data_IF_226770523319
#
_entry.id   IF_226770523319
#
_cell.length_a   1.000
_cell.length_b   1.000
_cell.length_c   1.000
_cell.angle_alpha   90.00
_cell.angle_beta   90.00
_cell.angle_gamma   90.00
#
_symmetry.space_group_name_H-M   'P 1'
#
loop_
_entity.id
_entity.type
_entity.pdbx_description
1 polymer ?
#
# COMPACT_ATOMS: atom_id res chain seq x y z
N UNK A 1 -32.68 -5.02 0.84
CA UNK A 1 -32.01 -4.11 0.51
C UNK A 1 -30.76 -4.37 1.80
N UNK A 2 -30.02 -5.91 1.67
CA UNK A 2 -29.22 -5.80 3.09
C UNK A 2 -28.14 -4.98 2.93
N UNK A 3 -27.90 -4.04 4.31
CA UNK A 3 -27.12 -2.90 4.58
C UNK A 3 -25.91 -3.99 5.02
N UNK A 4 -25.05 -4.06 3.87
CA UNK A 4 -23.45 -4.89 3.92
C UNK A 4 -23.42 -4.00 5.52
N UNK A 5 -23.27 -4.23 6.47
CA UNK A 5 -22.66 -3.66 7.49
C UNK A 5 -20.97 -4.21 7.61
N UNK A 6 -20.34 -2.96 7.53
CA UNK A 6 -19.12 -3.03 6.77
C UNK A 6 -18.40 -3.53 8.55
N UNK A 7 -17.33 -4.50 8.62
CA UNK A 7 -17.30 -4.75 9.88
C UNK A 7 -15.66 -4.39 10.57
N UNK A 8 -15.12 -3.92 11.25
CA UNK A 8 -13.72 -3.32 11.59
C UNK A 8 -12.67 -4.37 10.81
N UNK A 9 -12.06 -3.75 10.18
CA UNK A 9 -10.71 -4.64 9.33
C UNK A 9 -11.30 -4.73 8.27
N UNK A 10 -12.58 -4.64 7.60
CA UNK A 10 -13.27 -5.51 6.10
C UNK A 10 -12.61 -4.47 4.98
N UNK A 11 -11.97 -4.36 4.03
CA UNK A 11 -11.39 -3.74 2.69
C UNK A 11 -12.34 -3.81 1.55
N UNK A 12 -12.92 -2.14 1.95
CA UNK A 12 -14.04 -1.44 0.78
C UNK A 12 -13.10 -0.75 -0.64
N UNK A 13 -13.13 -1.52 -1.71
CA UNK A 13 -12.76 -1.14 -2.58
C UNK A 13 -13.92 -0.22 -3.15
N UNK A 14 -13.12 0.52 -4.55
CA UNK A 14 -13.66 1.78 -5.02
C UNK A 14 -15.13 1.75 -6.03
N UNK A 15 -15.65 0.60 -6.29
CA UNK A 15 -16.26 0.02 -6.61
C UNK A 15 -17.71 -0.45 -5.94
N UNK A 16 -17.22 -0.19 -4.35
CA UNK A 16 -17.94 -0.55 -3.33
C UNK A 16 -18.13 -2.25 -2.84
N UNK A 17 -17.22 -3.15 -3.57
CA UNK A 17 -17.26 -4.22 -3.06
C UNK A 17 -16.66 -4.13 -1.89
N UNK A 18 -17.29 -4.78 -0.98
CA UNK A 18 -16.49 -5.40 0.61
C UNK A 18 -15.74 -6.58 1.16
N UNK A 19 -14.63 -6.84 1.06
CA UNK A 19 -13.65 -7.96 0.81
C UNK A 19 -13.24 -8.17 2.49
N UNK A 20 -14.02 -9.52 3.14
CA UNK A 20 -14.60 -9.57 4.63
C UNK A 20 -12.49 -9.77 4.89
N UNK A 21 -12.15 -9.51 6.15
CA UNK A 21 -10.57 -9.58 6.60
C UNK A 21 -10.16 -10.48 6.60
N UNK A 22 -11.16 -11.94 7.32
CA UNK A 22 -11.06 -13.28 7.54
C UNK A 22 -10.53 -14.40 5.39
N UNK A 23 -11.16 -13.33 4.71
CA UNK A 23 -11.04 -14.13 3.40
C UNK A 23 -9.38 -13.59 2.58
N UNK A 24 -8.86 -12.53 3.16
CA UNK A 24 -8.19 -11.84 2.62
C UNK A 24 -6.50 -12.68 3.16
N UNK A 25 -5.17 -13.23 1.83
CA UNK A 25 -4.37 -13.65 2.03
C UNK A 25 -2.93 -12.34 2.74
N UNK A 26 -2.09 -12.38 3.66
CA UNK A 26 -1.35 -11.46 3.58
C UNK A 26 -0.27 -11.56 2.32
N UNK A 27 -0.43 -10.39 1.61
CA UNK A 27 0.49 -9.73 0.78
C UNK A 27 2.01 -9.31 1.27
N UNK A 28 3.20 -9.76 1.25
CA UNK A 28 4.32 -9.40 1.30
C UNK A 28 5.04 -8.04 -0.17
N UNK A 29 4.91 -7.00 0.57
CA UNK A 29 5.29 -6.17 -0.23
C UNK A 29 6.64 -5.93 -0.75
N UNK A 30 7.22 -5.86 -1.92
CA UNK A 30 8.31 -5.57 -2.05
C UNK A 30 8.83 -4.14 -2.82
N UNK A 31 10.34 -3.98 -2.58
CA UNK A 31 10.68 -2.69 -3.06
C UNK A 31 12.26 -2.89 -3.60
N UNK A 32 12.71 -1.73 -4.12
CA UNK A 32 13.84 -1.86 -4.85
C UNK A 32 14.64 -0.45 -4.27
N UNK A 33 15.40 -0.60 -3.67
CA UNK A 33 15.31 0.96 -2.97
C UNK A 33 17.13 1.69 -3.29
N UNK A 34 17.75 0.83 -4.21
CA UNK A 34 19.10 0.85 -4.28
C UNK A 34 19.72 -0.49 -5.28
N UNK A 35 18.91 -0.68 -6.33
CA UNK A 35 19.44 -1.44 -7.15
C UNK A 35 18.95 -3.01 -6.99
N UNK A 36 18.30 -3.67 -5.67
CA UNK A 36 17.47 -4.99 -5.33
C UNK A 36 16.50 -4.85 -4.60
N UNK A 37 15.56 -5.94 -4.32
CA UNK A 37 14.57 -5.84 -3.82
C UNK A 37 14.69 -6.30 -2.26
N UNK A 38 14.05 -5.59 -1.36
CA UNK A 38 14.01 -5.61 -0.42
C UNK A 38 12.82 -5.48 0.20
N UNK A 39 11.97 -6.33 1.27
CA UNK A 39 10.54 -6.52 2.00
C UNK A 39 10.22 -5.03 2.68
N UNK A 40 9.03 -4.40 2.30
CA UNK A 40 8.77 -3.05 3.18
C UNK A 40 9.08 -3.41 4.20
N UNK A 41 8.62 -4.93 5.03
CA UNK A 41 8.15 -4.80 6.68
C UNK A 41 9.76 -4.88 6.95
N UNK A 42 10.60 -5.40 6.64
CA UNK A 42 12.23 -5.09 7.31
C UNK A 42 12.91 -3.86 7.11
N UNK A 43 12.01 -2.69 6.31
CA UNK A 43 12.53 -1.25 7.09
C UNK A 43 12.87 -0.91 8.22
N UNK A 44 13.62 -0.48 8.84
CA UNK A 44 14.34 0.07 9.71
C UNK A 44 13.71 2.08 9.73
N UNK A 45 14.02 2.30 10.78
CA UNK A 45 13.38 3.55 11.36
C UNK A 45 14.20 4.92 9.93
N UNK A 46 15.82 4.56 9.95
CA UNK A 46 16.38 5.40 8.95
C UNK A 46 15.82 5.30 7.14
N UNK A 47 15.81 4.17 7.26
CA UNK A 47 15.03 3.48 6.02
C UNK A 47 13.59 4.36 5.39
N UNK A 48 12.88 4.35 6.66
CA UNK A 48 11.63 4.86 6.66
C UNK A 48 11.61 6.27 6.36
N UNK A 49 12.50 6.85 7.57
CA UNK A 49 12.73 8.48 6.71
C UNK A 49 13.17 8.63 5.54
N UNK A 50 14.11 7.92 5.06
CA UNK A 50 15.49 8.10 3.78
C UNK A 50 14.34 8.10 2.56
N UNK A 51 13.03 7.40 2.90
CA UNK A 51 12.35 7.39 1.69
C UNK A 51 11.46 8.14 1.94
N UNK A 52 10.88 8.65 3.02
CA UNK A 52 9.97 9.98 3.34
C UNK A 52 11.20 11.24 2.56
N UNK A 53 12.15 11.56 2.49
CA UNK A 53 12.47 12.33 2.48
C UNK A 53 12.89 12.60 0.45
N UNK A 54 12.14 11.02 -0.06
CA UNK A 54 12.96 11.24 -1.45
C UNK A 54 11.95 11.68 -2.22
N UNK A 55 12.17 12.67 -3.50
CA UNK A 55 11.23 13.69 -4.04
C UNK A 55 10.93 12.76 -6.11
N UNK A 56 10.23 12.50 -5.95
CA UNK A 56 9.90 12.01 -7.09
C UNK A 56 9.83 13.62 -8.08
N UNK A 57 10.47 13.06 -9.20
CA UNK A 57 10.44 13.29 -10.66
C UNK A 57 8.98 13.64 -11.23
N UNK A 58 8.10 14.85 -11.16
CA UNK A 58 6.89 15.23 -11.99
C UNK A 58 7.28 15.37 -13.67
N UNK A 59 6.56 14.24 -14.39
CA UNK A 59 6.59 15.12 -15.50
C UNK A 59 5.93 16.34 -15.57
N UNK A 60 6.24 17.19 -15.97
CA UNK A 60 5.22 18.37 -16.43
C UNK A 60 4.09 18.34 -17.79
N UNK A 61 2.87 18.44 -17.69
CA UNK A 61 2.14 18.05 -18.65
C UNK A 61 3.09 19.10 -20.15
N UNK A 62 2.91 18.15 -21.19
CA UNK A 62 3.49 18.43 -22.89
C UNK A 62 2.57 19.13 -22.93
N UNK A 63 2.78 20.05 -23.14
CA UNK A 63 1.81 21.75 -23.79
C UNK A 63 1.61 21.72 -25.06
#
# INVERSE_FOLDING_TARGET
>A
MEEKRVRDGDLVLEDGTVIPKELRTPCEIWSRPVGYLRPIQHWNNGKREEFRERKKFKIEDPK
#
